data_IF_095386577483
#
_entry.id   IF_095386577483
#
_cell.length_a   1.000
_cell.length_b   1.000
_cell.length_c   1.000
_cell.angle_alpha   90.00
_cell.angle_beta   90.00
_cell.angle_gamma   90.00
#
_symmetry.space_group_name_H-M   'P 1'
#
loop_
_entity.id
_entity.type
_entity.pdbx_description
1 polymer ?
#
# COMPACT_ATOMS: atom_id res chain seq x y z
N UNK A 1 8.27 10.03 25.51
CA UNK A 1 8.24 9.99 23.83
C UNK A 1 8.16 8.74 22.99
N UNK A 2 8.99 7.68 23.56
CA UNK A 2 8.47 6.74 22.65
C UNK A 2 7.22 5.73 22.85
N UNK A 3 6.75 6.43 24.02
CA UNK A 3 5.45 5.92 24.48
C UNK A 3 4.10 6.21 24.33
N UNK A 4 4.31 7.77 23.42
CA UNK A 4 2.94 7.93 22.49
C UNK A 4 3.20 7.55 21.07
N UNK A 5 4.15 7.30 20.45
CA UNK A 5 4.30 6.16 18.98
C UNK A 5 3.98 4.95 19.56
N UNK A 6 4.17 4.43 20.22
CA UNK A 6 4.04 3.08 20.90
C UNK A 6 2.36 3.15 21.32
N UNK A 7 1.76 4.02 21.92
CA UNK A 7 0.41 4.43 22.40
C UNK A 7 -0.37 4.74 20.88
N UNK A 8 0.20 5.55 19.76
CA UNK A 8 -0.75 5.59 18.82
C UNK A 8 -0.59 4.54 17.85
N UNK A 9 0.12 4.12 17.69
CA UNK A 9 0.64 2.72 16.78
C UNK A 9 -0.54 1.62 17.65
N UNK A 10 -0.69 1.58 18.74
CA UNK A 10 -1.34 0.60 19.60
C UNK A 10 -2.49 1.26 19.34
N UNK A 11 -3.13 2.26 19.55
CA UNK A 11 -4.63 2.63 19.26
C UNK A 11 -4.61 2.69 17.93
N UNK A 12 -4.07 2.55 16.59
CA UNK A 12 -4.09 2.28 15.18
C UNK A 12 -4.39 0.90 15.48
N UNK A 13 -3.68 -0.11 15.71
CA UNK A 13 -3.98 -1.12 15.87
C UNK A 13 -5.54 -1.40 16.45
N UNK A 14 -5.69 -0.84 17.82
CA UNK A 14 -7.25 -1.41 17.89
C UNK A 14 -8.60 -0.76 16.96
N UNK A 15 -7.90 0.34 16.06
CA UNK A 15 -8.96 0.95 15.20
C UNK A 15 -9.30 0.18 14.31
N UNK A 16 -8.15 -0.90 13.66
CA UNK A 16 -8.10 -1.32 12.63
C UNK A 16 -9.63 -1.85 12.52
N UNK A 17 -10.16 -2.48 11.30
CA UNK A 17 -11.34 -3.26 11.14
C UNK A 17 -10.87 -3.60 10.21
N UNK A 18 -11.48 -5.44 10.24
CA UNK A 18 -11.43 -6.25 8.82
C UNK A 18 -12.47 -7.14 8.69
N UNK A 19 -13.14 -6.26 7.30
CA UNK A 19 -13.89 -7.46 6.41
C UNK A 19 -13.57 -7.87 5.45
N UNK A 20 -14.89 -8.75 5.16
CA UNK A 20 -14.67 -9.70 3.83
C UNK A 20 -15.98 -9.26 3.22
N UNK A 21 -16.27 -8.40 2.46
CA UNK A 21 -17.42 -7.71 1.81
C UNK A 21 -17.79 -8.58 0.42
N UNK A 22 -17.55 -9.51 -0.06
CA UNK A 22 -18.19 -10.58 -1.35
C UNK A 22 -17.63 -12.24 -0.33
N UNK A 23 -18.35 -12.48 -0.33
CA UNK A 23 -18.96 -14.03 0.56
C UNK A 23 -18.39 -14.60 -0.55
N UNK A 24 -17.42 -15.68 -0.25
CA UNK A 24 -16.58 -16.55 -1.02
C UNK A 24 -15.92 -16.24 -2.14
N UNK A 25 -15.25 -15.50 -1.94
CA UNK A 25 -13.87 -14.66 -2.65
C UNK A 25 -13.02 -14.69 -1.38
N UNK A 26 -11.60 -14.35 -1.79
CA UNK A 26 -10.22 -13.88 -1.30
C UNK A 26 -10.51 -12.22 -0.83
N UNK A 27 -11.20 -11.50 -1.33
CA UNK A 27 -11.45 -9.87 -0.98
C UNK A 27 -11.45 -9.75 0.56
N UNK A 28 -10.45 -9.13 0.76
CA UNK A 28 -10.77 -8.10 2.19
C UNK A 28 -10.45 -7.13 2.04
N UNK A 29 -10.83 -5.97 3.20
CA UNK A 29 -10.53 -4.81 3.47
C UNK A 29 -10.38 -4.84 4.82
N UNK A 30 -9.02 -3.98 5.05
CA UNK A 30 -8.60 -3.63 6.13
C UNK A 30 -8.51 -2.27 6.28
N UNK A 31 -9.58 -1.67 7.05
CA UNK A 31 -9.40 -0.19 7.43
C UNK A 31 -9.67 0.60 9.14
N UNK A 32 -8.71 1.65 8.79
CA UNK A 32 -8.58 2.40 10.07
C UNK A 32 -9.75 3.42 10.12
N UNK A 33 -10.85 3.68 10.85
CA UNK A 33 -11.65 4.70 11.17
C UNK A 33 -11.17 6.09 11.46
N UNK A 34 -10.19 6.80 11.62
CA UNK A 34 -9.49 7.58 12.30
C UNK A 34 -8.99 8.58 10.84
N UNK A 35 -8.51 7.93 10.07
CA UNK A 35 -7.94 8.79 8.28
C UNK A 35 -8.82 8.22 7.36
N UNK A 36 -9.75 6.98 7.34
CA UNK A 36 -9.87 6.86 6.15
C UNK A 36 -9.42 5.74 5.35
N UNK A 37 -8.45 5.20 5.41
CA UNK A 37 -7.01 4.65 4.91
C UNK A 37 -7.59 3.23 4.75
N UNK A 38 -7.40 2.27 3.49
CA UNK A 38 -7.91 1.29 3.36
C UNK A 38 -6.75 0.30 2.89
N UNK A 39 -6.55 -0.66 3.37
CA UNK A 39 -5.59 -1.54 2.14
C UNK A 39 -7.12 -2.43 1.78
N UNK A 40 -7.14 -2.90 0.22
CA UNK A 40 -7.87 -3.86 0.11
C UNK A 40 -7.18 -4.99 -0.53
N UNK A 41 -7.54 -5.82 -0.44
CA UNK A 41 -6.67 -7.31 -0.73
C UNK A 41 -7.31 -8.53 -1.27
N UNK A 42 -7.17 -9.20 -2.07
CA UNK A 42 -7.50 -10.60 -2.99
C UNK A 42 -6.83 -11.21 -3.54
N UNK A 43 -6.87 -12.63 -3.35
CA UNK A 43 -5.91 -13.55 -4.86
C UNK A 43 -6.53 -12.75 -6.46
N UNK A 44 -5.07 -12.64 -6.68
CA UNK A 44 -5.52 -12.84 -8.25
C UNK A 44 -6.29 -13.37 -9.15
N UNK A 45 -6.77 -13.89 -8.75
CA UNK A 45 -8.28 -14.94 -9.54
C UNK A 45 -9.55 -14.03 -9.28
N UNK A 46 -9.49 -13.35 -8.16
CA UNK A 46 -10.54 -12.81 -7.78
C UNK A 46 -10.54 -11.58 -7.71
N UNK A 47 -9.48 -11.08 -9.17
CA UNK A 47 -9.19 -9.41 -9.50
C UNK A 47 -10.56 -8.70 -9.97
N UNK A 48 -11.32 -9.56 -10.60
CA UNK A 48 -12.78 -8.57 -11.33
C UNK A 48 -13.33 -7.99 -10.27
N UNK A 49 -13.69 -8.88 -8.53
CA UNK A 49 -14.41 -8.37 -7.66
C UNK A 49 -13.30 -7.35 -6.81
N UNK A 50 -12.15 -7.70 -6.65
CA UNK A 50 -11.34 -5.96 -6.34
C UNK A 50 -11.01 -5.09 -7.00
N UNK A 51 -11.49 -5.37 -8.55
CA UNK A 51 -12.11 -4.54 -9.51
C UNK A 51 -13.24 -3.19 -9.43
N UNK A 52 -14.27 -4.36 -9.11
CA UNK A 52 -15.26 -3.63 -8.87
C UNK A 52 -15.85 -3.20 -7.67
N UNK A 53 -14.87 -3.42 -6.67
CA UNK A 53 -15.02 -3.08 -5.12
C UNK A 53 -14.81 -1.86 -5.33
N UNK A 54 -13.05 -1.15 -5.98
CA UNK A 54 -12.67 -0.12 -6.33
C UNK A 54 -13.41 1.13 -7.00
N UNK A 55 -14.12 0.39 -8.35
CA UNK A 55 -14.37 1.31 -9.18
C UNK A 55 -15.89 1.61 -8.79
N UNK A 56 -16.65 0.94 -7.56
CA UNK A 56 -17.56 2.04 -7.24
C UNK A 56 -17.02 3.13 -5.94
N UNK A 57 -16.02 3.28 -5.60
CA UNK A 57 -15.39 4.09 -4.35
C UNK A 57 -14.68 5.05 -5.48
N UNK A 58 -14.30 4.57 -6.66
CA UNK A 58 -13.54 5.36 -6.90
C UNK A 58 -11.94 6.15 -6.70
N UNK A 59 -11.99 5.12 -5.73
CA UNK A 59 -10.51 5.57 -4.65
C UNK A 59 -9.38 5.52 -5.92
N UNK A 60 -8.46 6.90 -5.58
CA UNK A 60 -7.27 6.30 -5.76
C UNK A 60 -5.95 5.78 -4.73
N UNK A 61 -4.84 5.43 -5.09
CA UNK A 61 -3.78 4.57 -4.36
C UNK A 61 -2.85 4.13 -4.65
N UNK A 62 -2.45 3.41 -4.11
CA UNK A 62 -0.58 2.52 -4.57
C UNK A 62 -0.78 1.40 -4.01
N UNK A 63 -0.72 0.29 -5.07
CA UNK A 63 -0.96 -1.18 -5.02
C UNK A 63 0.78 -1.84 -5.05
N UNK A 64 0.48 -3.38 -4.51
CA UNK A 64 1.12 -4.08 -4.84
C UNK A 64 0.86 -5.61 -5.58
N UNK A 65 1.63 -5.89 -6.59
CA UNK A 65 1.29 -7.05 -6.75
C UNK A 65 2.28 -8.17 -6.63
N UNK A 66 2.13 -9.41 -5.91
CA UNK A 66 2.74 -10.27 -4.78
C UNK A 66 2.29 -11.74 -5.60
N UNK A 67 3.72 -12.22 -5.58
CA UNK A 67 3.92 -14.07 -6.11
C UNK A 67 4.85 -14.08 -5.84
N UNK A 68 4.96 -15.40 -6.69
CA UNK A 68 6.50 -16.36 -6.88
C UNK A 68 6.83 -16.53 -8.34
N UNK A 69 8.34 -16.29 -8.47
CA UNK A 69 8.95 -16.74 -9.73
C UNK A 69 10.15 -17.41 -9.46
N UNK A 70 10.65 -18.64 -10.12
CA UNK A 70 11.49 -19.25 -9.87
C UNK A 70 11.89 -19.48 -8.46
N UNK A 71 10.71 -20.14 -7.63
CA UNK A 71 11.26 -19.87 -6.41
C UNK A 71 11.35 -19.02 -5.55
N UNK A 72 11.39 -17.77 -5.82
CA UNK A 72 11.89 -16.96 -5.16
C UNK A 72 10.73 -15.32 -5.39
N UNK A 73 10.17 -14.81 -4.49
CA UNK A 73 9.23 -13.46 -3.72
C UNK A 73 9.24 -12.83 -4.76
N UNK A 74 8.23 -12.06 -5.67
CA UNK A 74 8.43 -11.35 -6.00
C UNK A 74 7.70 -9.93 -5.89
N UNK A 75 7.65 -8.77 -6.25
CA UNK A 75 6.84 -7.77 -5.88
C UNK A 75 6.52 -6.87 -6.96
N UNK A 76 5.66 -5.70 -7.69
CA UNK A 76 5.92 -4.93 -8.41
C UNK A 76 5.08 -3.84 -7.54
N UNK A 77 5.49 -2.55 -7.71
CA UNK A 77 4.82 -1.45 -7.21
C UNK A 77 4.17 -0.97 -8.36
N UNK A 78 2.87 -0.07 -8.07
CA UNK A 78 2.32 0.40 -9.05
C UNK A 78 0.93 1.41 -8.17
N UNK A 79 0.65 2.84 -8.94
CA UNK A 79 -0.30 3.70 -8.43
C UNK A 79 -1.49 3.80 -9.60
N UNK A 80 -2.12 4.56 -9.06
CA UNK A 80 -2.87 5.47 -9.97
C UNK A 80 -4.45 5.43 -9.21
N UNK A 81 -5.28 6.83 -9.80
CA UNK A 81 -6.10 7.34 -9.43
C UNK A 81 -7.17 6.48 -9.63
N UNK A 82 -7.27 5.65 -10.74
CA UNK A 82 -8.25 4.96 -11.61
C UNK A 82 -7.78 3.21 -11.25
N UNK A 83 -7.22 2.69 -9.93
CA UNK A 83 -6.77 1.21 -9.98
C UNK A 83 -7.18 0.36 -10.74
N UNK A 84 -9.09 0.84 -10.60
CA UNK A 84 -9.75 -0.47 -11.27
C UNK A 84 -9.78 -1.14 -12.78
N UNK A 85 -9.21 0.09 -13.25
CA UNK A 85 -9.04 0.20 -14.99
C UNK A 85 -7.67 -0.51 -14.71
N UNK A 86 -6.73 0.39 -14.36
CA UNK A 86 -4.98 -0.07 -14.48
C UNK A 86 -4.55 -1.60 -13.93
N UNK A 87 -5.62 -1.80 -12.69
CA UNK A 87 -5.03 -3.55 -12.82
C UNK A 87 -6.06 -4.62 -13.77
N UNK A 88 -7.01 -4.30 -14.01
CA UNK A 88 -7.29 -4.97 -15.29
C UNK A 88 -6.46 -5.27 -16.36
N UNK A 89 -5.74 -3.80 -17.07
CA UNK A 89 -4.47 -3.65 -18.23
C UNK A 89 -3.42 -5.04 -17.59
N UNK A 90 -3.08 -5.18 -16.66
CA UNK A 90 -2.31 -6.31 -16.51
C UNK A 90 -2.16 -7.57 -16.42
N UNK A 91 -3.65 -7.84 -16.70
CA UNK A 91 -3.81 -9.17 -17.18
C UNK A 91 -3.06 -9.85 -18.28
N UNK A 92 -3.11 -8.76 -19.38
CA UNK A 92 -2.55 -8.83 -20.79
C UNK A 92 -0.77 -8.43 -20.37
N UNK A 93 -0.18 -8.57 -19.40
CA UNK A 93 1.40 -8.38 -19.05
C UNK A 93 1.72 -9.82 -18.90
N UNK A 94 2.50 -10.19 -20.03
CA UNK A 94 3.27 -11.34 -19.43
C UNK A 94 4.40 -11.45 -18.57
N UNK A 95 5.26 -10.32 -18.21
CA UNK A 95 6.00 -9.99 -17.03
C UNK A 95 4.99 -10.53 -15.77
N UNK A 96 3.54 -10.42 -15.51
CA UNK A 96 2.83 -10.45 -14.53
C UNK A 96 2.32 -11.59 -14.34
N UNK A 97 3.00 -12.82 -14.76
CA UNK A 97 2.71 -14.20 -14.70
C UNK A 97 2.41 -14.59 -12.78
N UNK A 98 3.97 -14.04 -12.61
CA UNK A 98 4.04 -14.42 -10.96
C UNK A 98 2.86 -14.33 -10.20
N UNK A 99 2.08 -12.92 -10.39
CA UNK A 99 1.15 -12.91 -9.61
C UNK A 99 0.09 -13.54 -9.00
N UNK A 100 0.31 -13.61 -7.50
CA UNK A 100 -0.76 -14.40 -6.81
C UNK A 100 -1.91 -13.63 -6.37
N UNK A 101 -0.98 -12.67 -5.59
CA UNK A 101 -2.12 -11.33 -4.52
C UNK A 101 -1.90 -10.32 -4.71
N UNK A 102 -3.05 -9.44 -4.76
CA UNK A 102 -3.12 -7.97 -4.97
C UNK A 102 -3.30 -7.12 -3.45
N UNK A 103 -2.76 -6.33 -3.45
CA UNK A 103 -3.10 -5.09 -2.19
C UNK A 103 -2.69 -4.12 -2.55
N UNK A 104 -3.47 -3.39 -2.21
CA UNK A 104 -3.95 -1.53 -2.90
C UNK A 104 -3.94 -0.70 -1.77
N UNK A 105 -3.36 0.05 -0.86
CA UNK A 105 -3.58 0.98 -0.26
C UNK A 105 -4.45 2.05 -1.02
N UNK A 106 -5.23 2.40 -0.69
CA UNK A 106 -6.29 3.87 -0.95
C UNK A 106 -7.29 4.45 -0.22
N UNK A 107 -7.97 5.60 -0.86
CA UNK A 107 -8.22 6.82 0.13
C UNK A 107 -8.86 7.56 -0.97
N UNK A 108 -10.50 8.32 -0.39
CA UNK A 108 -10.66 9.11 -1.16
C UNK A 108 -9.73 10.40 -1.55
N UNK A 109 -8.98 10.72 -0.81
CA UNK A 109 -8.19 12.11 -0.61
C UNK A 109 -6.69 11.59 -1.71
N UNK A 110 -6.50 10.89 -1.96
CA UNK A 110 -5.58 10.18 -2.68
C UNK A 110 -5.75 10.59 -4.33
N UNK A 111 -4.79 12.19 -4.56
CA UNK A 111 -5.34 12.70 -6.23
C UNK A 111 -3.66 11.97 -6.84
N UNK A 112 -3.70 12.48 -7.88
CA UNK A 112 -2.49 12.04 -9.16
C UNK A 112 -1.02 11.80 -7.87
N UNK A 113 -0.80 13.32 -7.74
CA UNK A 113 0.75 13.47 -6.92
C UNK A 113 0.65 12.95 -5.84
N UNK A 114 -0.48 12.26 -4.69
CA UNK A 114 -0.09 11.81 -3.40
C UNK A 114 -0.10 10.18 -3.98
N UNK A 115 -1.00 9.53 -5.37
CA UNK A 115 -0.95 8.57 -5.66
C UNK A 115 0.46 8.12 -5.73
N UNK A 116 1.43 8.82 -6.75
CA UNK A 116 3.26 9.16 -7.45
C UNK A 116 4.03 9.11 -6.07
N UNK A 117 3.70 10.39 -5.12
CA UNK A 117 4.91 9.96 -3.99
C UNK A 117 4.36 8.68 -3.09
N UNK A 118 3.47 8.14 -2.71
CA UNK A 118 3.25 6.48 -1.64
C UNK A 118 3.80 5.69 -2.95
N UNK A 119 3.98 5.67 -4.36
CA UNK A 119 4.13 4.50 -5.47
C UNK A 119 5.74 4.25 -4.86
N UNK A 120 6.47 5.89 -4.66
CA UNK A 120 7.91 6.42 -4.43
C UNK A 120 8.57 5.55 -3.34
N UNK A 121 7.47 6.00 -2.45
CA UNK A 121 7.68 5.59 -0.44
C UNK A 121 7.61 4.05 -0.59
N UNK A 122 6.80 3.69 -1.02
CA UNK A 122 6.88 2.06 -1.26
C UNK A 122 7.06 1.15 -1.68
N UNK A 123 8.01 1.65 -2.83
CA UNK A 123 8.97 1.19 -3.90
C UNK A 123 11.04 1.12 -3.35
N UNK A 124 10.92 2.22 -2.24
CA UNK A 124 11.99 2.00 -1.75
C UNK A 124 11.85 1.30 -0.60
N UNK A 125 10.46 1.01 0.22
CA UNK A 125 10.29 -0.12 1.13
C UNK A 125 10.50 -1.13 0.67
N UNK A 126 10.06 -1.52 -0.44
CA UNK A 126 10.27 -2.66 -1.32
C UNK A 126 11.83 -3.29 -1.73
N UNK A 127 12.32 -2.23 -1.95
CA UNK A 127 13.66 -2.50 -2.71
C UNK A 127 14.57 -2.50 -1.58
N UNK A 128 14.39 -2.20 -0.38
CA UNK A 128 15.07 -2.34 0.87
C UNK A 128 14.85 -3.89 1.48
N UNK A 129 13.93 -4.52 1.33
CA UNK A 129 13.99 -6.25 1.21
C UNK A 129 14.79 -6.94 1.25
N UNK A 130 15.77 -7.74 1.83
CA UNK A 130 15.85 -8.29 1.52
C UNK A 130 15.48 -9.79 1.08
N UNK A 131 16.17 -10.08 -0.27
CA UNK A 131 14.77 -11.50 -0.90
C UNK A 131 14.00 -10.56 -1.92
N UNK A 132 13.69 -10.02 -1.86
CA UNK A 132 12.47 -9.93 -2.82
C UNK A 132 12.98 -9.11 -4.09
N UNK A 133 12.42 -10.01 -5.19
CA UNK A 133 12.91 -9.62 -6.20
C UNK A 133 11.65 -8.25 -6.84
N UNK A 134 12.59 -7.46 -7.36
CA UNK A 134 11.77 -5.73 -7.68
C UNK A 134 11.04 -5.61 -8.87
N UNK A 135 9.58 -5.26 -9.24
CA UNK A 135 9.95 -4.88 -10.74
C UNK A 135 8.85 -3.17 -10.21
N UNK A 136 9.81 -2.09 -10.60
CA UNK A 136 9.19 -0.38 -10.77
C UNK A 136 7.75 -0.37 -11.95
N UNK A 137 7.13 -0.08 -11.38
CA UNK A 137 5.80 0.83 -12.13
C UNK A 137 6.48 2.17 -12.46
N UNK A 138 6.73 2.38 -13.61
CA UNK A 138 7.12 4.11 -14.33
C UNK A 138 6.24 5.07 -13.86
N UNK A 139 6.17 6.44 -13.48
CA UNK A 139 6.08 7.83 -13.69
C UNK A 139 7.21 8.70 -12.70
N UNK A 140 7.73 9.78 -13.24
CA UNK A 140 8.64 10.00 -12.55
C UNK A 140 7.86 11.47 -11.56
N UNK A 141 8.30 11.37 -9.97
CA UNK A 141 7.76 12.74 -9.20
C UNK A 141 8.00 14.07 -9.44
N UNK A 142 8.48 14.35 -10.51
CA UNK A 142 9.14 15.39 -11.38
C UNK A 142 8.18 16.29 -11.79
N UNK A 143 6.79 15.47 -12.06
CA UNK A 143 5.50 15.81 -12.81
C UNK A 143 4.62 16.49 -12.07
N UNK A 144 4.65 16.38 -10.90
CA UNK A 144 3.79 16.28 -9.57
C UNK A 144 4.35 17.05 -8.21
N UNK A 145 4.46 18.22 -8.03
CA UNK A 145 5.48 19.03 -7.26
C UNK A 145 4.30 18.78 -5.77
N UNK A 146 4.84 18.64 -4.35
CA UNK A 146 3.70 18.08 -3.44
C UNK A 146 4.83 19.72 -2.45
N UNK A 147 3.64 20.18 -1.57
CA UNK A 147 3.96 20.75 -0.36
C UNK A 147 4.49 20.29 0.60
N UNK A 148 5.76 20.64 1.40
CA UNK A 148 6.20 20.25 2.49
C UNK A 148 5.47 19.01 3.57
N UNK A 149 4.02 20.08 4.10
CA UNK A 149 2.96 19.57 4.53
C UNK A 149 2.04 18.20 4.35
N UNK A 150 1.74 18.34 3.24
CA UNK A 150 1.14 17.09 2.11
C UNK A 150 2.12 15.93 1.86
N UNK A 151 3.64 16.38 1.80
CA UNK A 151 4.81 15.04 1.70
C UNK A 151 4.81 14.42 3.37
N UNK A 152 4.51 15.44 3.92
CA UNK A 152 4.84 15.18 5.86
C UNK A 152 2.97 13.97 6.24
N UNK A 153 2.69 14.70 5.55
CA UNK A 153 1.02 13.81 5.70
C UNK A 153 0.89 12.24 5.47
N UNK A 154 1.70 12.53 3.80
CA UNK A 154 1.74 11.44 2.81
C UNK A 154 2.51 9.95 3.57
N UNK A 155 3.77 10.39 3.87
CA UNK A 155 4.62 9.96 5.07
C UNK A 155 4.04 9.01 5.88
N UNK A 156 3.14 9.60 6.82
CA UNK A 156 2.71 9.48 7.75
C UNK A 156 1.10 8.16 7.08
N UNK A 157 0.55 8.47 6.06
CA UNK A 157 -0.30 7.90 5.58
C UNK A 157 0.27 6.38 5.22
N UNK A 158 1.54 6.68 4.64
CA UNK A 158 2.26 5.14 4.61
C UNK A 158 2.59 4.52 5.21
N UNK A 159 3.03 4.84 6.17
CA UNK A 159 3.53 4.84 7.79
C UNK A 159 2.20 3.62 8.27
N UNK A 160 0.94 4.34 8.00
CA UNK A 160 -0.65 3.54 8.80
C UNK A 160 -0.53 2.71 7.50
N UNK A 161 -0.35 2.96 5.98
CA UNK A 161 -0.81 1.84 5.43
C UNK A 161 0.29 0.17 5.45
N UNK A 162 1.04 0.65 5.98
CA UNK A 162 1.91 -0.23 6.31
C UNK A 162 1.31 -1.85 7.36
N UNK A 163 0.76 -0.72 8.36
CA UNK A 163 0.16 -2.04 9.51
C UNK A 163 -0.89 -2.23 8.58
N UNK A 164 -1.87 -1.79 8.03
CA UNK A 164 -2.85 -2.10 7.41
C UNK A 164 -2.95 -3.18 5.99
N UNK A 165 -1.76 -2.82 5.35
CA UNK A 165 -0.91 -4.07 4.84
C UNK A 165 -0.76 -5.65 6.02
N UNK A 166 -0.26 -5.38 6.18
CA UNK A 166 0.06 -6.64 7.36
C UNK A 166 -1.18 -6.94 8.04
N UNK A 167 -2.30 -6.22 8.19
CA UNK A 167 -3.47 -6.62 8.81
C UNK A 167 -4.50 -7.40 7.31
N UNK A 168 -4.18 -6.51 6.52
CA UNK A 168 -4.55 -7.61 5.50
C UNK A 168 -4.14 -8.64 4.88
N UNK A 169 -3.16 -9.01 5.77
CA UNK A 169 -2.32 -10.12 5.32
C UNK A 169 -0.65 -9.88 4.51
N UNK A 170 -0.15 -9.19 4.05
CA UNK A 170 0.77 -9.08 3.77
C UNK A 170 2.05 -9.62 4.74
N UNK A 171 2.99 -10.70 4.19
CA UNK A 171 3.74 -11.17 4.94
C UNK A 171 5.53 -11.27 4.05
N UNK A 172 5.48 -10.22 2.84
CA UNK A 172 6.38 -10.43 2.61
C UNK A 172 7.31 -9.12 2.10
N UNK A 173 6.44 -7.86 2.88
CA UNK A 173 7.53 -7.01 3.98
C UNK A 173 7.34 -6.57 5.12
N UNK A 174 8.16 -6.28 5.58
CA UNK A 174 8.79 -6.20 7.33
C UNK A 174 8.79 -5.03 7.59
N UNK A 175 7.57 -3.89 7.74
CA UNK A 175 7.25 -2.67 7.56
C UNK A 175 8.43 -1.90 8.74
N UNK A 176 8.88 -2.53 9.53
CA UNK A 176 9.62 -1.93 11.12
C UNK A 176 11.08 -2.17 10.61
N UNK A 177 11.58 -2.24 9.50
CA UNK A 177 12.91 -1.94 8.69
C UNK A 177 12.96 -1.51 8.14
N UNK A 178 12.29 -0.69 7.69
CA UNK A 178 11.93 1.09 5.97
C UNK A 178 12.71 2.02 7.02
N UNK A 179 13.24 2.47 6.12
CA UNK A 179 13.37 3.70 6.04
C UNK A 179 12.80 4.93 6.77
N UNK A 180 11.21 4.82 6.06
CA UNK A 180 10.24 5.47 6.23
C UNK A 180 9.95 5.30 7.87
N UNK A 181 10.21 3.85 8.10
CA UNK A 181 10.04 3.55 10.07
C UNK A 181 11.15 4.43 10.69
N UNK A 182 12.31 4.06 10.10
CA UNK A 182 13.32 5.03 10.74
C UNK A 182 13.56 6.70 10.65
N UNK A 183 12.86 6.83 9.54
CA UNK A 183 12.36 8.57 9.15
C UNK A 183 11.21 9.21 10.21
N UNK A 184 10.33 8.61 10.45
CA UNK A 184 9.24 8.16 11.40
C UNK A 184 10.23 8.61 12.97
N UNK A 185 11.22 7.64 13.38
CA UNK A 185 11.52 7.32 14.73
C UNK A 185 12.46 8.52 14.87
N UNK A 186 13.18 9.10 13.70
CA UNK A 186 14.00 10.35 13.88
C UNK A 186 13.13 11.70 13.67
N UNK A 187 12.40 11.82 13.17
CA UNK A 187 11.47 13.23 13.61
C UNK A 187 10.72 13.17 15.09
N UNK A 188 10.12 11.87 15.38
CA UNK A 188 10.37 11.77 16.68
C UNK A 188 10.84 11.85 17.87
N UNK A 189 12.04 11.63 17.35
CA UNK A 189 13.18 12.10 18.42
C UNK A 189 13.33 13.01 18.85
N UNK A 190 12.98 14.44 17.33
CA UNK A 190 13.67 15.77 17.03
C UNK A 190 12.48 16.56 17.86
N UNK A 191 11.29 15.85 17.67
CA UNK A 191 10.11 16.51 18.52
C UNK A 191 10.18 16.27 20.15
N UNK A 192 11.20 15.68 20.85
CA UNK A 192 11.36 15.01 21.67
C UNK A 192 12.11 16.26 23.01
#
# INVERSE_FOLDING_TARGET
MPFLITRLLHLLRLAVSIGFPVPGSSLRVAGDSLTGLQVVAADWADLPRLQAWLAERKYGGVYLLVGRRDGRARVRVGEGVKLWTRLGDHKADPQLDFVEEVYALVSPVFHKGATVYLQEALSEIVQAEPGLDYHKGCGPLADFPLGEGERKALDLAMLLGLNLFCAAGLRVLQPGQSRLARQVAALMAEAA
#
